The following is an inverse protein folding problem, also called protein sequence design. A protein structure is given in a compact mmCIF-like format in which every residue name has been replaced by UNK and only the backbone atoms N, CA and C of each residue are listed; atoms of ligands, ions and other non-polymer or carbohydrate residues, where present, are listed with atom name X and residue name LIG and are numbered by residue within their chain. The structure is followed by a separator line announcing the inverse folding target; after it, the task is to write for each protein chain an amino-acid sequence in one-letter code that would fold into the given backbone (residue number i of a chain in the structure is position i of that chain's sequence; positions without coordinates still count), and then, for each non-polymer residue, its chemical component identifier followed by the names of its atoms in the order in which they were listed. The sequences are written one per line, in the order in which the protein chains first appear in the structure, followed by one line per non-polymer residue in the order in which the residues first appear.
data_IF_310108056678
#
_entry.id   IF_310108056678
#
_cell.length_a   1.000
_cell.length_b   1.000
_cell.length_c   1.000
_cell.angle_alpha   90.00
_cell.angle_beta   90.00
_cell.angle_gamma   90.00
#
_symmetry.space_group_name_H-M   'P 1'
#
loop_
_entity.id
_entity.type
_entity.pdbx_description
1 polymer ?
#
# COMPACT_ATOMS: atom_id res chain seq x y z
N UNK A 1 4.66 -4.70 -26.29
CA UNK A 1 5.99 -4.06 -26.31
C UNK A 1 5.26 -2.15 -26.25
N UNK A 2 5.27 -1.42 -25.19
CA UNK A 2 4.78 -0.46 -25.22
C UNK A 2 5.46 -0.07 -23.65
N UNK A 3 6.41 1.12 -24.40
CA UNK A 3 6.67 1.95 -22.77
C UNK A 3 5.83 3.05 -22.99
N UNK A 4 5.30 3.96 -22.05
CA UNK A 4 4.73 5.15 -22.07
C UNK A 4 5.36 5.58 -23.38
N UNK A 5 4.42 6.82 -24.18
CA UNK A 5 5.17 8.28 -24.76
C UNK A 5 6.06 8.59 -24.58
N UNK A 6 7.26 8.81 -24.84
CA UNK A 6 7.91 10.00 -24.30
C UNK A 6 9.06 9.54 -23.43
N UNK A 7 9.03 8.02 -23.24
CA UNK A 7 10.15 6.96 -21.90
C UNK A 7 11.48 6.39 -22.48
N UNK A 8 12.64 6.77 -22.00
CA UNK A 8 13.34 5.82 -23.22
C UNK A 8 13.11 4.53 -22.62
N UNK A 9 13.77 3.94 -23.16
CA UNK A 9 14.02 2.51 -23.68
C UNK A 9 14.60 1.86 -22.27
N UNK A 10 15.78 2.84 -22.11
CA UNK A 10 17.08 2.72 -21.16
C UNK A 10 17.55 4.04 -20.25
N UNK A 11 17.02 3.53 -18.79
CA UNK A 11 17.40 4.36 -17.92
C UNK A 11 19.26 3.99 -17.00
N UNK A 12 19.78 5.50 -17.53
CA UNK A 12 20.62 5.48 -16.32
C UNK A 12 21.93 4.48 -17.05
N UNK A 13 21.37 4.15 -18.25
CA UNK A 13 22.90 3.07 -19.28
C UNK A 13 22.42 1.47 -18.42
N UNK A 14 21.78 1.80 -17.23
CA UNK A 14 21.41 0.11 -16.81
C UNK A 14 20.36 -0.40 -16.93
N UNK A 15 19.00 0.60 -16.69
CA UNK A 15 17.85 -0.91 -16.74
C UNK A 15 17.22 -0.62 -17.49
N UNK A 16 17.13 -1.48 -18.64
CA UNK A 16 16.12 -1.55 -19.60
C UNK A 16 14.73 -2.34 -19.21
N UNK A 17 13.85 -0.98 -19.61
CA UNK A 17 12.58 -0.70 -19.39
C UNK A 17 11.55 -1.62 -20.33
N UNK A 18 10.46 -2.40 -19.98
CA UNK A 18 10.23 -3.42 -20.74
C UNK A 18 8.85 -3.26 -20.71
N UNK A 19 7.69 -3.27 -20.00
CA UNK A 19 6.43 -2.79 -19.93
C UNK A 19 6.20 -2.19 -18.67
N UNK A 20 4.82 -1.59 -18.50
CA UNK A 20 3.62 -1.06 -17.50
C UNK A 20 3.54 -1.61 -16.58
N UNK A 21 3.86 -1.94 -15.72
CA UNK A 21 3.04 -2.86 -14.50
C UNK A 21 1.62 -2.21 -14.13
N UNK A 22 1.91 -0.57 -13.53
CA UNK A 22 0.80 0.17 -13.33
C UNK A 22 1.07 1.60 -13.54
N UNK A 23 -0.15 2.32 -13.18
CA UNK A 23 -0.05 4.09 -13.71
C UNK A 23 -0.95 4.70 -12.56
N UNK A 24 -0.69 5.54 -11.58
CA UNK A 24 -1.65 6.82 -11.02
C UNK A 24 -1.36 8.00 -11.07
N UNK A 25 -2.03 8.39 -10.30
CA UNK A 25 -1.60 10.05 -9.86
C UNK A 25 -0.48 10.45 -9.52
N UNK A 26 0.30 9.60 -8.47
CA UNK A 26 2.10 9.36 -8.34
C UNK A 26 2.81 9.17 -9.00
N UNK A 27 2.52 8.57 -10.33
CA UNK A 27 3.72 7.86 -11.04
C UNK A 27 3.23 6.79 -11.79
N UNK A 28 4.48 6.20 -12.91
CA UNK A 28 4.00 5.12 -13.54
C UNK A 28 5.14 3.97 -13.19
N UNK A 29 4.87 2.62 -12.83
CA UNK A 29 5.47 1.85 -12.59
C UNK A 29 5.74 0.49 -13.50
N UNK A 30 7.15 0.44 -13.75
CA UNK A 30 7.49 -0.10 -14.91
C UNK A 30 8.16 -1.56 -14.78
N UNK A 31 8.10 -2.73 -15.06
CA UNK A 31 9.03 -3.81 -15.09
C UNK A 31 10.45 -3.29 -16.02
N UNK A 32 11.60 -3.92 -15.67
CA UNK A 32 12.29 -3.43 -16.18
C UNK A 32 13.68 -4.39 -16.07
N UNK A 33 14.72 -5.27 -16.92
CA UNK A 33 16.00 -5.40 -16.69
C UNK A 33 17.12 -4.73 -15.89
N UNK A 34 18.01 -5.07 -15.16
CA UNK A 34 18.77 -4.59 -14.82
C UNK A 34 20.62 -5.40 -15.28
N UNK A 35 20.65 -4.26 -16.80
CA UNK A 35 21.83 -5.05 -17.18
C UNK A 35 23.19 -5.28 -16.29
N UNK A 36 23.14 -5.07 -15.67
CA UNK A 36 24.60 -5.29 -14.54
C UNK A 36 24.15 -6.18 -13.79
N UNK A 37 23.47 -6.93 -13.32
CA UNK A 37 22.97 -7.68 -12.84
C UNK A 37 23.02 -8.92 -14.31
N UNK A 38 22.36 -8.78 -14.76
CA UNK A 38 22.53 -9.62 -15.90
C UNK A 38 23.85 -9.85 -16.51
N UNK A 39 24.28 -9.06 -16.43
CA UNK A 39 26.31 -9.35 -17.86
C UNK A 39 27.06 -10.21 -16.14
N UNK A 40 26.91 -10.06 -14.99
CA UNK A 40 27.48 -10.97 -14.13
C UNK A 40 26.73 -12.35 -13.33
N UNK A 41 25.66 -12.25 -14.39
CA UNK A 41 24.87 -14.06 -14.52
C UNK A 41 24.22 -13.61 -13.03
N UNK A 42 23.35 -13.33 -12.56
CA UNK A 42 22.36 -13.05 -11.70
C UNK A 42 20.96 -13.85 -12.15
N UNK A 43 20.49 -14.96 -11.60
CA UNK A 43 19.43 -15.73 -11.88
C UNK A 43 17.88 -14.07 -11.95
N UNK A 44 18.21 -13.68 -11.49
CA UNK A 44 16.86 -12.71 -11.25
C UNK A 44 17.21 -11.29 -11.10
N UNK A 45 17.36 -10.88 -12.82
CA UNK A 45 17.70 -9.28 -12.66
C UNK A 45 17.13 -8.39 -13.03
N UNK A 46 15.35 -9.07 -13.06
CA UNK A 46 14.47 -7.52 -13.22
C UNK A 46 14.33 -7.36 -11.60
N UNK A 47 13.38 -6.15 -12.00
CA UNK A 47 13.35 -5.09 -11.17
C UNK A 47 11.93 -4.29 -11.49
N UNK A 48 11.43 -3.49 -10.58
CA UNK A 48 9.88 -2.71 -10.61
C UNK A 48 10.90 -1.06 -10.78
N UNK A 49 10.65 -0.13 -11.30
CA UNK A 49 10.79 1.22 -11.39
C UNK A 49 9.93 2.25 -11.20
N UNK A 50 9.91 2.92 -10.57
CA UNK A 50 8.70 3.96 -10.12
C UNK A 50 9.03 5.16 -10.84
N UNK A 51 8.72 6.15 -11.27
CA UNK A 51 9.02 7.15 -12.44
C UNK A 51 8.01 8.20 -12.00
N UNK A 52 7.81 9.76 -11.93
CA UNK A 52 6.52 10.24 -11.65
C UNK A 52 6.12 10.37 -13.27
N UNK A 53 4.48 10.61 -12.90
CA UNK A 53 3.68 10.95 -14.15
C UNK A 53 4.44 12.26 -14.75
N UNK A 54 3.76 12.06 -16.18
CA UNK A 54 3.96 13.53 -16.50
C UNK A 54 3.49 14.66 -15.88
N UNK A 55 2.38 14.73 -15.50
CA UNK A 55 1.80 16.16 -15.03
C UNK A 55 2.48 16.13 -13.57
N UNK A 56 3.41 15.04 -12.59
CA UNK A 56 4.26 15.56 -11.60
C UNK A 56 5.52 15.84 -11.95
N UNK A 57 6.33 16.00 -12.88
CA UNK A 57 7.76 16.13 -13.39
C UNK A 57 7.71 17.31 -13.97
N UNK A 58 6.65 18.54 -14.08
CA UNK A 58 6.76 19.50 -14.06
C UNK A 58 6.67 20.68 -13.17
N UNK A 59 6.66 19.63 -11.64
CA UNK A 59 6.14 20.29 -10.61
C UNK A 59 7.86 20.62 -9.86
N UNK A 60 7.96 21.73 -9.61
CA UNK A 60 9.19 22.02 -8.75
C UNK A 60 9.56 21.39 -7.81
N UNK A 61 9.16 20.52 -6.93
CA UNK A 61 8.88 19.80 -6.16
C UNK A 61 8.83 18.26 -6.38
N UNK A 62 9.02 17.79 -7.50
CA UNK A 62 8.74 16.50 -7.92
C UNK A 62 9.84 15.58 -7.54
N UNK A 63 11.07 16.06 -7.92
CA UNK A 63 12.12 14.71 -7.29
C UNK A 63 11.39 14.59 -5.78
N UNK A 64 11.78 15.46 -4.83
CA UNK A 64 11.72 15.77 -3.59
C UNK A 64 10.76 14.65 -2.81
N UNK A 65 9.52 14.56 -3.92
CA UNK A 65 7.98 13.73 -3.26
C UNK A 65 8.65 12.04 -3.60
N UNK A 66 9.10 12.33 -4.88
CA UNK A 66 9.54 10.86 -5.29
C UNK A 66 10.68 10.16 -3.98
N UNK A 67 11.54 11.07 -3.65
CA UNK A 67 12.86 10.84 -3.59
C UNK A 67 12.16 10.65 -1.20
N UNK A 68 11.35 11.23 -0.61
CA UNK A 68 10.55 11.34 0.30
C UNK A 68 9.98 9.89 0.38
N UNK A 69 9.20 9.34 -0.62
CA UNK A 69 8.15 7.86 -1.02
C UNK A 69 9.45 7.01 -0.79
N UNK A 70 11.07 7.10 -1.71
CA UNK A 70 11.87 6.04 -1.66
C UNK A 70 12.44 6.00 -0.30
N UNK A 71 12.81 7.20 0.52
CA UNK A 71 13.30 7.49 1.75
C UNK A 71 12.54 6.96 3.15
N UNK A 72 10.89 7.23 2.92
CA UNK A 72 10.16 6.71 3.71
C UNK A 72 9.94 4.93 3.85
N UNK A 73 10.21 4.54 2.79
CA UNK A 73 9.61 3.15 2.51
C UNK A 73 11.18 2.18 2.55
N UNK A 74 12.26 2.63 2.43
CA UNK A 74 13.74 2.39 2.70
C UNK A 74 14.00 1.96 3.87
N UNK A 75 13.74 2.87 4.84
CA UNK A 75 13.63 2.91 6.38
C UNK A 75 13.28 1.29 7.20
N UNK A 76 11.92 0.87 5.83
CA UNK A 76 11.36 -0.24 6.47
C UNK A 76 11.66 -0.97 6.03
N UNK A 77 12.12 -2.64 7.22
CA UNK A 77 12.52 -3.91 6.44
C UNK A 77 11.96 -4.94 7.53
N UNK A 78 10.90 -5.05 6.62
CA UNK A 78 9.95 -6.24 7.23
C UNK A 78 9.45 -6.68 5.78
N UNK A 79 9.59 -8.34 6.22
CA UNK A 79 9.12 -9.56 5.13
C UNK A 79 7.84 -9.20 4.64
N UNK A 80 7.04 -8.24 4.98
CA UNK A 80 5.45 -7.98 4.28
C UNK A 80 5.65 -6.30 3.86
N UNK A 81 6.38 -5.89 3.28
CA UNK A 81 6.73 -4.62 2.99
C UNK A 81 7.49 -4.65 1.71
N UNK A 82 7.26 -3.95 0.84
CA UNK A 82 8.53 -4.00 -0.65
C UNK A 82 9.17 -3.29 -0.06
N UNK A 83 10.70 -3.81 -1.05
CA UNK A 83 11.62 -3.98 -0.66
C UNK A 83 12.79 -2.71 -1.44
N UNK A 84 12.99 -2.22 -1.12
CA UNK A 84 13.75 -0.84 -1.97
C UNK A 84 15.46 -0.96 -2.42
N UNK A 85 15.70 -0.78 -3.49
CA UNK A 85 16.74 -1.09 -3.66
C UNK A 85 17.96 0.48 -4.13
N UNK A 86 17.37 1.26 -4.82
CA UNK A 86 17.97 2.24 -5.20
C UNK A 86 17.02 3.76 -5.52
N UNK A 87 17.83 4.86 -5.70
CA UNK A 87 16.80 6.35 -5.96
C UNK A 87 18.25 6.87 -7.01
N UNK A 88 17.90 6.68 -8.29
CA UNK A 88 18.51 7.37 -9.00
C UNK A 88 18.22 8.79 -9.40
N UNK A 89 18.80 9.64 -10.82
CA UNK A 89 18.58 10.71 -11.36
C UNK A 89 19.64 10.18 -13.33
N UNK A 90 18.67 10.16 -14.15
CA UNK A 90 18.93 10.45 -14.71
C UNK A 90 19.38 11.02 -16.16
N UNK A 91 20.80 11.87 -16.00
CA UNK A 91 21.24 12.80 -16.25
C UNK A 91 21.19 13.28 -17.77
N UNK A 92 20.76 12.52 -18.33
CA UNK A 92 20.29 12.08 -20.42
C UNK A 92 18.59 12.28 -20.43
N UNK A 93 17.93 12.00 -19.53
CA UNK A 93 16.46 12.16 -19.64
C UNK A 93 16.11 12.94 -18.58
N UNK A 94 16.60 13.68 -17.95
CA UNK A 94 16.23 14.46 -16.51
C UNK A 94 15.51 14.05 -16.07
N UNK A 95 15.33 12.44 -15.57
CA UNK A 95 14.39 11.81 -14.74
C UNK A 95 14.89 11.11 -13.60
N UNK A 96 14.54 11.67 -12.69
CA UNK A 96 14.44 10.94 -11.20
C UNK A 96 13.41 9.86 -11.16
N UNK A 97 14.00 8.27 -10.86
CA UNK A 97 13.36 7.21 -10.65
C UNK A 97 13.93 6.19 -9.16
N UNK A 98 13.01 4.99 -9.22
CA UNK A 98 13.87 4.47 -7.83
C UNK A 98 13.26 3.18 -8.01
N UNK A 99 14.19 2.22 -8.04
CA UNK A 99 14.43 0.68 -8.27
C UNK A 99 13.61 -0.04 -6.94
N UNK A 100 12.79 -1.02 -7.06
CA UNK A 100 12.33 -1.69 -5.93
C UNK A 100 11.84 -3.61 -6.23
N UNK A 101 12.03 -4.32 -5.55
CA UNK A 101 11.73 -5.33 -5.84
C UNK A 101 10.85 -6.11 -7.10
N UNK A 102 10.58 -6.75 -7.61
CA UNK A 102 9.62 -6.84 -8.66
C UNK A 102 8.84 -7.87 -8.42
N UNK A 103 7.76 -7.68 -7.33
CA UNK A 103 7.02 -8.45 -7.13
C UNK A 103 6.08 -9.49 -7.81
N UNK A 104 5.46 -10.76 -7.37
CA UNK A 104 4.88 -11.25 -8.52
C UNK A 104 3.95 -11.68 -7.95
N UNK A 105 2.49 -12.02 -8.53
CA UNK A 105 1.50 -12.57 -8.02
C UNK A 105 -0.16 -11.33 -8.70
N UNK A 106 -0.39 -10.46 -7.96
CA UNK A 106 -1.69 -10.01 -8.06
C UNK A 106 -2.47 -9.18 -6.96
N UNK A 107 -2.66 -8.03 -7.16
CA UNK A 107 -3.16 -7.15 -6.17
C UNK A 107 -4.59 -7.95 -5.54
N UNK A 108 -4.59 -6.84 -4.29
CA UNK A 108 -5.72 -7.71 -3.73
C UNK A 108 -7.18 -6.92 -4.18
N UNK A 109 -7.18 -6.15 -5.00
CA UNK A 109 -8.39 -5.42 -6.07
C UNK A 109 -8.47 -5.82 -7.06
N UNK A 110 -7.32 -6.93 -7.86
CA UNK A 110 -7.95 -8.21 -8.60
C UNK A 110 -8.40 -9.32 -7.98
N UNK A 111 -7.74 -9.40 -6.93
CA UNK A 111 -8.81 -11.07 -6.17
C UNK A 111 -10.24 -10.58 -5.60
N UNK A 112 -10.48 -9.66 -5.37
CA UNK A 112 -11.80 -9.20 -4.39
C UNK A 112 -12.72 -9.20 -6.28
N UNK A 113 -11.78 -8.82 -7.18
CA UNK A 113 -12.32 -9.02 -8.38
C UNK A 113 -13.58 -10.68 -8.88
N UNK A 114 -12.03 -11.27 -8.76
CA UNK A 114 -12.22 -12.79 -8.85
C UNK A 114 -12.93 -13.54 -7.50
N UNK A 115 -13.49 -12.72 -6.52
CA UNK A 115 -14.23 -13.71 -5.26
C UNK A 115 -15.26 -12.54 -4.81
N UNK A 116 -15.80 -12.61 -5.88
CA UNK A 116 -17.39 -11.72 -5.32
C UNK A 116 -18.17 -11.51 -4.08
N UNK A 117 -17.83 -12.84 -3.45
CA UNK A 117 -18.69 -13.29 -2.40
C UNK A 117 -17.37 -13.53 -1.22
N UNK A 118 -16.43 -13.37 -0.89
CA UNK A 118 -15.51 -13.19 -0.37
C UNK A 118 -14.83 -14.31 0.08
N UNK A 119 -13.71 -14.06 0.79
CA UNK A 119 -12.90 -15.22 1.22
C UNK A 119 -12.85 -16.22 2.36
N UNK A 120 -13.04 -17.21 2.42
CA UNK A 120 -13.24 -18.06 3.73
C UNK A 120 -12.37 -17.56 4.83
N UNK A 121 -12.90 -17.72 5.92
CA UNK A 121 -11.48 -17.32 6.48
C UNK A 121 -10.62 -18.30 6.50
N UNK A 122 -10.66 -19.50 6.19
CA UNK A 122 -8.94 -19.94 6.08
C UNK A 122 -7.81 -19.57 5.48
N UNK A 123 -8.42 -18.57 4.11
CA UNK A 123 -7.54 -18.29 2.94
C UNK A 123 -7.48 -16.62 3.68
N UNK A 124 -8.67 -15.55 4.44
CA UNK A 124 -8.71 -14.89 4.85
C UNK A 124 -7.86 -14.55 6.00
N UNK A 125 -7.92 -15.41 6.79
CA UNK A 125 -7.17 -15.41 7.95
C UNK A 125 -5.41 -14.66 8.05
N UNK A 126 -4.90 -15.98 7.32
CA UNK A 126 -3.86 -15.29 6.66
C UNK A 126 -3.16 -13.91 6.34
N UNK A 127 -4.08 -13.83 5.27
CA UNK A 127 -3.83 -12.52 4.57
C UNK A 127 -3.95 -10.99 5.44
N UNK A 128 -5.16 -11.19 6.63
CA UNK A 128 -5.42 -9.84 7.64
C UNK A 128 -4.04 -10.23 8.68
N UNK A 129 -3.99 -11.40 8.56
CA UNK A 129 -2.84 -10.91 10.12
C UNK A 129 -1.85 -10.63 9.38
N UNK A 130 -1.27 -10.98 8.39
CA UNK A 130 -0.01 -10.55 7.73
C UNK A 130 -0.05 -9.02 7.14
N UNK A 131 -1.33 -8.38 6.49
CA UNK A 131 -1.73 -7.03 6.85
C UNK A 131 -1.49 -6.14 7.78
N UNK A 132 -2.00 -6.41 8.96
CA UNK A 132 -2.25 -6.06 10.38
C UNK A 132 -0.70 -6.44 11.23
N UNK A 133 0.00 -7.10 10.54
CA UNK A 133 1.24 -6.75 11.15
C UNK A 133 2.40 -6.57 10.66
N UNK A 134 2.13 -5.95 8.91
CA UNK A 134 3.01 -4.94 8.45
C UNK A 134 2.47 -3.72 8.81
N UNK A 135 1.09 -3.27 9.21
CA UNK A 135 0.83 -1.92 9.55
C UNK A 135 1.82 -1.30 10.64
N UNK A 136 1.39 -2.80 11.56
CA UNK A 136 1.65 -2.80 13.01
C UNK A 136 3.42 -2.02 12.88
N UNK A 137 3.96 -3.37 12.03
CA UNK A 137 5.50 -2.73 12.18
C UNK A 137 5.89 -1.51 11.92
N UNK A 138 5.21 -0.97 10.66
CA UNK A 138 4.88 0.19 9.97
C UNK A 138 5.33 1.58 10.90
N UNK A 139 3.98 1.30 11.96
CA UNK A 139 3.68 2.69 12.93
C UNK A 139 4.38 2.33 14.29
N UNK A 140 5.30 1.07 14.31
CA UNK A 140 6.01 0.89 15.20
C UNK A 140 7.70 1.53 14.93
N UNK A 141 8.05 1.98 13.65
CA UNK A 141 9.21 3.13 13.20
C UNK A 141 8.83 4.09 12.93
N UNK A 142 7.74 4.85 13.28
CA UNK A 142 7.10 6.00 13.08
C UNK A 142 6.63 6.52 11.68
N UNK A 143 6.39 5.67 10.88
CA UNK A 143 5.42 6.11 9.68
C UNK A 143 4.13 5.48 9.34
N UNK A 144 3.52 6.40 9.02
CA UNK A 144 1.95 5.81 8.83
C UNK A 144 2.09 5.81 6.96
N UNK A 145 1.08 4.94 6.78
CA UNK A 145 0.79 4.30 5.47
C UNK A 145 0.78 5.45 4.45
N UNK A 146 -0.80 5.99 5.08
CA UNK A 146 -1.81 6.98 4.33
C UNK A 146 -2.79 6.80 3.44
N UNK A 147 -1.92 5.31 2.99
CA UNK A 147 -2.74 4.58 1.55
C UNK A 147 -2.94 3.18 1.38
N UNK A 148 -3.50 2.42 2.37
CA UNK A 148 -3.75 1.56 2.44
C UNK A 148 -4.90 0.93 1.36
N UNK A 149 -5.10 0.29 0.76
CA UNK A 149 -5.41 -0.38 -0.35
C UNK A 149 -5.56 -1.25 -0.92
N UNK A 150 -6.62 -1.89 -1.23
CA UNK A 150 -6.42 -3.37 -2.15
C UNK A 150 -5.22 -2.85 -3.47
N UNK A 151 -5.08 -2.07 -4.33
CA UNK A 151 -4.20 -2.23 -5.33
C UNK A 151 -2.67 -1.84 -4.53
N UNK A 152 -2.90 -1.61 -3.40
CA UNK A 152 -1.56 -1.34 -2.73
C UNK A 152 -1.12 -2.63 -1.53
N UNK A 153 -1.64 -3.48 -1.99
CA UNK A 153 -1.08 -4.80 -1.42
C UNK A 153 -1.40 -5.91 -2.55
N UNK A 154 -0.02 -6.37 -2.72
CA UNK A 154 0.56 -7.58 -3.84
C UNK A 154 0.35 -8.83 -3.04
N UNK A 155 -0.48 -9.70 -3.33
CA UNK A 155 -0.87 -11.00 -2.58
C UNK A 155 0.55 -12.06 -3.97
N UNK A 156 1.62 -12.54 -3.82
CA UNK A 156 2.07 -13.44 -4.10
C UNK A 156 2.42 -14.95 -3.60
N UNK A 157 3.19 -15.66 -3.97
CA UNK A 157 3.49 -17.27 -3.40
C UNK A 157 3.87 -17.17 -1.92
N UNK A 158 4.92 -16.40 -0.92
CA UNK A 158 5.22 -16.24 0.23
C UNK A 158 4.01 -15.14 0.77
N UNK A 159 2.74 -14.78 0.52
CA UNK A 159 1.87 -13.89 1.36
C UNK A 159 2.15 -12.77 0.26
N UNK A 160 1.71 -11.72 1.27
CA UNK A 160 1.24 -10.45 1.17
C UNK A 160 2.78 -9.65 1.12
N UNK A 161 2.82 -8.17 0.49
CA UNK A 161 3.81 -7.31 0.79
C UNK A 161 2.76 -5.94 0.16
N UNK A 162 2.87 -5.49 1.15
CA UNK A 162 2.46 -3.58 1.12
C UNK A 162 3.59 -2.69 0.37
N UNK A 163 2.78 -1.87 -0.20
CA UNK A 163 3.93 -1.04 -1.34
C UNK A 163 3.05 0.08 -1.73
N UNK A 164 3.70 1.16 -2.08
CA UNK A 164 3.12 2.43 -2.43
C UNK A 164 2.86 3.29 -1.09
N UNK A 165 4.34 3.82 -0.30
CA UNK A 165 3.96 4.83 0.27
C UNK A 165 3.64 6.56 0.26
N UNK A 166 3.78 6.78 -1.15
CA UNK A 166 3.37 7.98 -1.57
C UNK A 166 2.63 9.05 -0.88
N UNK A 167 1.89 8.25 0.05
CA UNK A 167 1.09 9.56 0.89
C UNK A 167 1.95 9.15 2.21
N UNK A 168 2.57 8.51 2.72
CA UNK A 168 2.93 8.45 3.88
C UNK A 168 3.51 9.57 4.11
N UNK A 169 3.83 9.54 5.87
CA UNK A 169 4.51 10.38 6.47
C UNK A 169 5.00 9.78 7.88
N UNK A 170 6.42 10.53 7.97
CA UNK A 170 7.49 9.67 9.33
C UNK A 170 6.58 10.95 10.13
N UNK A 171 6.69 10.82 11.77
CA UNK A 171 6.03 10.98 12.47
C UNK A 171 7.41 12.04 12.76
N UNK A 172 7.20 12.71 13.80
CA UNK A 172 8.03 13.78 13.86
C UNK A 172 9.40 13.64 14.38
N UNK A 173 9.67 12.17 14.81
CA UNK A 173 10.43 12.39 15.54
C UNK A 173 11.36 10.75 15.17
N UNK A 174 10.84 10.39 13.52
CA UNK A 174 11.49 9.27 12.90
C UNK A 174 12.62 9.80 11.76
N UNK A 175 12.09 11.06 10.91
CA UNK A 175 12.60 11.09 9.80
C UNK A 175 12.72 12.79 9.87
N UNK A 176 12.81 13.61 10.69
CA UNK A 176 12.83 15.14 11.18
C UNK A 176 13.58 15.65 10.03
N UNK A 177 12.87 16.41 8.90
CA UNK A 177 12.81 17.19 7.67
C UNK A 177 12.86 16.27 6.31
N UNK A 178 12.73 14.86 5.97
CA UNK A 178 11.85 14.86 4.71
C UNK A 178 10.47 15.65 4.68
N UNK A 179 10.63 16.04 3.49
CA UNK A 179 9.72 16.83 2.58
C UNK A 179 8.27 15.71 2.59
N UNK A 180 7.52 16.81 3.70
CA UNK A 180 5.83 16.04 3.41
C UNK A 180 5.46 16.55 2.44
N UNK A 181 4.59 15.38 1.50
CA UNK A 181 3.70 15.75 0.23
C UNK A 181 2.24 16.53 0.58
N UNK A 182 2.68 17.64 0.01
CA UNK A 182 1.04 19.15 0.66
C UNK A 182 0.19 17.90 0.37
N UNK A 183 -0.75 17.36 0.64
CA UNK A 183 -2.01 16.14 0.34
C UNK A 183 -3.08 17.16 -0.02
N UNK A 184 -2.79 18.73 0.21
CA UNK A 184 -4.27 19.16 -0.60
C UNK A 184 -4.17 19.31 -1.73
N UNK A 185 -3.00 18.91 -1.95
CA UNK A 185 -2.48 19.24 -3.73
C UNK A 185 -2.95 18.12 -4.79
N UNK A 186 -3.45 17.09 -4.58
CA UNK A 186 -3.74 16.18 -5.22
C UNK A 186 -5.01 15.07 -5.45
N UNK A 187 -5.62 15.58 -4.55
CA UNK A 187 -7.00 14.47 -4.46
C UNK A 187 -6.37 13.35 -3.71
N UNK A 188 -5.54 13.28 -3.16
CA UNK A 188 -4.49 12.27 -2.49
C UNK A 188 -5.45 10.97 -2.27
N UNK A 189 -6.03 11.20 -1.63
CA UNK A 189 -6.88 10.01 -0.86
C UNK A 189 -7.95 9.07 -2.17
N UNK A 190 -7.65 7.84 -1.64
CA UNK A 190 -9.36 7.03 -2.23
C UNK A 190 -9.97 6.86 -1.66
N UNK A 191 -11.31 7.82 -2.15
CA UNK A 191 -12.50 8.19 -0.59
C UNK A 191 -13.11 7.18 -0.18
N UNK A 192 -13.20 5.48 -0.82
CA UNK A 192 -13.26 4.24 -0.64
C UNK A 192 -12.54 3.69 0.49
N UNK A 193 -11.30 4.26 0.64
CA UNK A 193 -10.76 3.84 1.87
C UNK A 193 -9.82 5.19 3.15
N UNK A 194 -10.14 6.11 2.46
CA UNK A 194 -10.05 7.04 3.22
C UNK A 194 -10.28 6.90 4.52
N UNK A 195 -9.82 7.33 5.79
CA UNK A 195 -10.66 7.51 7.32
C UNK A 195 -11.85 9.01 6.89
N UNK A 196 -12.87 8.97 7.51
CA UNK A 196 -13.73 10.46 7.36
C UNK A 196 -13.20 11.76 7.89
N UNK A 197 -12.61 11.54 8.99
CA UNK A 197 -11.50 12.69 9.53
C UNK A 197 -9.98 13.06 8.44
N UNK A 198 -9.84 12.42 7.38
CA UNK A 198 -8.40 13.10 6.46
C UNK A 198 -9.52 13.38 5.45
N UNK A 199 -10.63 12.92 4.65
CA UNK A 199 -11.70 13.41 3.53
C UNK A 199 -12.36 14.92 4.75
N UNK A 200 -12.22 14.74 5.67
CA UNK A 200 -12.53 16.57 6.12
C UNK A 200 -11.17 17.38 6.46
N UNK A 201 -10.26 16.84 5.99
CA UNK A 201 -8.94 17.91 5.97
C UNK A 201 -8.50 17.79 7.26
N UNK A 202 -8.83 16.69 8.28
CA UNK A 202 -7.95 16.00 9.42
C UNK A 202 -6.78 15.42 9.23
N UNK A 203 -5.88 15.68 10.26
CA UNK A 203 -4.34 14.57 10.19
C UNK A 203 -4.28 13.78 9.63
N UNK A 204 -3.38 13.22 8.93
CA UNK A 204 -3.17 11.25 9.08
C UNK A 204 -2.74 10.84 10.77
N UNK A 205 -3.36 9.79 10.92
CA UNK A 205 -3.14 9.18 12.28
C UNK A 205 -2.96 7.66 12.01
N UNK A 206 -2.15 6.85 12.81
CA UNK A 206 -2.54 5.22 13.16
C UNK A 206 -3.84 5.27 13.09
N UNK A 207 -4.76 5.64 13.67
CA UNK A 207 -6.29 4.96 13.81
C UNK A 207 -6.63 5.57 12.00
N UNK A 208 -5.99 6.48 11.60
CA UNK A 208 -6.68 6.74 9.97
C UNK A 208 -6.21 4.98 9.15
N UNK A 209 -4.75 4.93 9.43
CA UNK A 209 -4.37 3.49 8.78
C UNK A 209 -5.23 2.54 9.20
N UNK A 210 -5.63 2.14 10.55
CA UNK A 210 -6.36 1.07 11.52
C UNK A 210 -7.43 1.42 10.13
N UNK A 211 -8.28 2.06 9.86
CA UNK A 211 -9.84 2.56 9.33
C UNK A 211 -9.67 1.97 7.91
N UNK A 212 -8.55 2.08 7.53
CA UNK A 212 -8.12 1.67 5.97
C UNK A 212 -7.81 0.36 5.59
N UNK A 213 -6.79 -0.46 6.63
CA UNK A 213 -6.89 -1.59 6.95
C UNK A 213 -7.74 -2.49 7.19
N UNK A 214 -8.97 -2.16 7.78
CA UNK A 214 -10.01 -2.66 8.62
C UNK A 214 -11.07 -3.09 7.64
N UNK A 215 -11.29 -1.21 6.34
CA UNK A 215 -11.85 -1.80 4.91
C UNK A 215 -11.47 -2.75 4.14
N UNK A 216 -10.27 -3.02 4.11
CA UNK A 216 -9.60 -4.05 3.61
C UNK A 216 -9.70 -5.60 3.46
N UNK A 217 -9.82 -5.84 5.06
CA UNK A 217 -10.19 -6.83 6.09
C UNK A 217 -11.59 -7.07 5.66
N UNK A 218 -12.09 -5.93 5.99
CA UNK A 218 -14.22 -6.50 5.84
C UNK A 218 -14.40 -6.91 4.20
N UNK A 219 -13.92 -5.71 3.11
CA UNK A 219 -14.06 -6.25 1.72
C UNK A 219 -14.02 -7.85 1.11
N UNK A 220 -12.11 -8.14 2.21
CA UNK A 220 -12.04 -9.57 1.76
C UNK A 220 -12.77 -10.17 2.23
N UNK A 221 -13.57 -10.12 3.38
CA UNK A 221 -14.25 -11.36 4.05
C UNK A 221 -16.13 -11.22 3.09
N UNK A 222 -15.90 -9.95 2.69
CA UNK A 222 -17.45 -9.67 2.03
C UNK A 222 -17.47 -10.29 1.09
N UNK A 223 -16.82 -9.34 0.28
CA UNK A 223 -16.54 -9.85 -1.18
C UNK A 223 -17.25 -8.77 -1.74
N UNK A 224 -17.73 -7.76 -1.51
CA UNK A 224 -17.81 -6.16 -1.75
C UNK A 224 -17.45 -5.08 -1.56
N UNK A 225 -16.91 -4.22 -2.44
CA UNK A 225 -16.62 -3.01 -1.82
C UNK A 225 -17.45 -2.30 -1.07
N UNK A 226 -16.81 -1.38 -0.13
CA UNK A 226 -17.43 -1.00 0.81
C UNK A 226 -18.25 0.53 0.54
N UNK A 227 -17.03 1.28 -0.57
CA UNK A 227 -17.24 2.30 -0.97
C UNK A 227 -16.98 3.32 0.06
N UNK A 228 -18.04 4.89 -0.43
CA UNK A 228 -18.36 6.26 0.16
C UNK A 228 -18.92 5.49 1.26
N UNK A 229 -18.59 5.42 2.34
CA UNK A 229 -20.27 5.18 3.67
C UNK A 229 -20.86 6.55 4.39
N UNK A 230 -21.95 6.56 4.13
CA UNK A 230 -22.62 7.31 5.41
C UNK A 230 -22.58 7.10 6.09
N UNK A 231 -22.57 7.58 7.57
CA UNK A 231 -22.01 7.47 9.23
C UNK A 231 -23.31 6.72 9.43
N UNK A 232 -24.73 6.88 8.71
CA UNK A 232 -25.73 6.56 9.57
C UNK A 232 -25.94 4.33 8.91
N UNK A 233 -24.96 4.36 8.07
CA UNK A 233 -25.01 2.72 7.59
C UNK A 233 -24.47 1.97 8.36
N UNK A 234 -25.23 0.84 8.96
CA UNK A 234 -24.70 -0.04 10.05
C UNK A 234 -24.37 -1.38 8.96
N UNK A 235 -23.06 -1.48 9.46
CA UNK A 235 -22.41 -2.94 8.75
C UNK A 235 -22.96 -3.94 9.18
N UNK A 236 -23.20 -4.98 8.59
CA UNK A 236 -23.70 -6.51 8.85
C UNK A 236 -21.91 -7.15 8.68
N UNK A 237 -22.06 -7.94 9.93
CA UNK A 237 -20.87 -8.79 10.21
C UNK A 237 -20.90 -10.53 8.44
N UNK A 238 -19.61 -9.73 7.89
CA UNK A 238 -19.58 -10.75 6.71
C UNK A 238 -19.36 -11.86 7.22
N UNK A 239 -20.23 -12.66 6.00
CA UNK A 239 -20.20 -14.29 6.32
C UNK A 239 -19.30 -15.16 6.82
N UNK A 240 -17.95 -14.87 6.31
CA UNK A 240 -16.74 -15.19 6.50
C UNK A 240 -15.57 -14.61 7.32
N UNK A 241 -16.48 -14.07 8.10
CA UNK A 241 -15.83 -13.50 9.46
C UNK A 241 -16.16 -14.06 11.12
N UNK A 242 -15.43 -14.82 11.34
CA UNK A 242 -15.97 -15.50 12.87
C UNK A 242 -16.75 -14.24 13.73
N UNK A 243 -17.81 -14.69 14.35
CA UNK A 243 -18.28 -13.51 15.03
C UNK A 243 -17.53 -13.25 16.03
N UNK A 244 -16.54 -13.75 16.78
CA UNK A 244 -15.70 -13.42 17.46
C UNK A 244 -15.03 -12.44 17.61
N UNK A 245 -14.18 -12.16 15.85
CA UNK A 245 -13.72 -11.08 15.62
C UNK A 245 -14.35 -9.93 15.38
N UNK A 246 -15.82 -10.14 14.90
CA UNK A 246 -16.73 -8.95 14.65
C UNK A 246 -16.33 -7.40 15.56
N UNK A 247 -16.71 -7.92 16.38
CA UNK A 247 -16.61 -6.56 17.75
C UNK A 247 -15.63 -6.08 17.22
N UNK A 248 -14.81 -6.37 17.24
CA UNK A 248 -12.82 -5.47 16.90
C UNK A 248 -12.94 -5.08 15.40
N UNK A 249 -12.98 -5.75 14.97
CA UNK A 249 -12.93 -4.73 13.30
C UNK A 249 -14.10 -3.64 12.98
N UNK A 250 -15.25 -4.36 13.79
CA UNK A 250 -16.37 -2.80 13.96
C UNK A 250 -15.78 -1.84 14.59
N UNK A 251 -15.09 -2.00 15.48
CA UNK A 251 -14.41 -0.63 16.54
C UNK A 251 -13.33 0.13 15.40
N UNK A 252 -12.26 -0.91 14.53
CA UNK A 252 -11.65 -0.26 13.79
C UNK A 252 -12.56 0.18 12.81
N UNK A 253 -13.80 0.06 12.25
CA UNK A 253 -14.28 0.47 11.23
C UNK A 253 -15.32 1.83 11.70
N UNK A 254 -15.12 2.38 12.87
CA UNK A 254 -15.73 3.20 13.45
C UNK A 254 -15.31 4.26 12.54
N UNK A 255 -16.86 5.53 12.13
CA UNK A 255 -16.20 6.57 11.37
C UNK A 255 -15.84 7.73 12.04
N UNK A 256 -15.87 7.83 13.56
CA UNK A 256 -15.52 8.45 14.48
C UNK A 256 -14.42 8.07 15.02
N UNK A 257 -13.06 8.59 14.98
CA UNK A 257 -12.23 8.38 15.42
C UNK A 257 -11.35 8.09 16.84
N UNK A 258 -12.68 8.58 17.80
CA UNK A 258 -12.48 8.11 18.92
C UNK A 258 -13.19 7.06 19.43
N UNK A 259 -14.28 6.38 18.61
CA UNK A 259 -14.54 5.17 18.69
C UNK A 259 -13.83 4.34 18.37
N UNK A 260 -12.79 4.57 17.39
CA UNK A 260 -11.14 3.36 17.15
C UNK A 260 -10.49 3.12 18.32
N UNK A 261 -10.94 2.70 19.48
CA UNK A 261 -10.56 2.67 20.59
C UNK A 261 -9.72 1.08 20.67
N UNK A 262 -9.41 0.57 19.69
CA UNK A 262 -8.21 -0.69 18.99
C UNK A 262 -7.22 0.04 18.92
N UNK A 263 -5.82 -0.47 18.62
CA UNK A 263 -5.03 -0.39 18.02
C UNK A 263 -5.29 -1.90 16.55
N UNK A 264 -3.97 -1.57 15.93
CA UNK A 264 -3.81 -2.59 14.84
C UNK A 264 -3.22 -3.89 15.18
N UNK A 265 -2.09 -3.64 15.97
CA UNK A 265 -1.87 -4.67 16.86
C UNK A 265 -2.61 -5.48 17.79
N UNK A 266 -3.70 -4.67 18.13
CA UNK A 266 -5.12 -5.38 18.71
C UNK A 266 -5.61 -6.30 17.84
N UNK A 267 -6.20 -5.51 17.09
CA UNK A 267 -6.90 -6.07 15.90
C UNK A 267 -6.19 -7.24 15.37
N UNK A 268 -5.12 -7.42 14.94
CA UNK A 268 -4.10 -8.39 14.45
C UNK A 268 -4.25 -10.02 15.43
N UNK A 269 -4.09 -9.04 17.03
CA UNK A 269 -3.71 -10.33 17.79
C UNK A 269 -5.27 -11.04 18.39
N UNK A 270 -6.70 -10.71 17.55
CA UNK A 270 -7.45 -10.72 17.93
C UNK A 270 -7.81 -12.11 16.84
N UNK A 271 -7.61 -10.90 15.60
CA UNK A 271 -8.00 -11.94 14.00
C UNK A 271 -7.08 -13.22 14.19
N UNK A 272 -5.65 -12.99 14.63
CA UNK A 272 -4.78 -14.49 14.81
C UNK A 272 -5.33 -15.65 15.93
N UNK A 273 -5.56 -14.93 16.96
CA UNK A 273 -6.31 -16.09 18.09
C UNK A 273 -7.68 -16.42 17.12
N UNK A 274 -8.36 -16.15 16.91
CA UNK A 274 -9.80 -16.41 16.26
C UNK A 274 -9.43 -17.82 15.58
N UNK A 275 -10.59 -18.90 16.04
CA UNK A 275 -10.38 -19.90 15.11
C UNK A 275 -11.96 -19.98 14.81
N UNK A 276 -12.06 -20.56 13.54
CA UNK A 276 -13.11 -20.90 12.85
C UNK A 276 -14.07 -22.17 13.75
N UNK A 277 -14.96 -21.70 14.57
CA UNK A 277 -15.94 -22.95 15.79
C UNK A 277 -16.71 -23.22 14.52
N UNK A 278 -16.54 -24.71 13.83
CA UNK A 278 -17.58 -25.38 13.61
C UNK A 278 -18.43 -25.62 14.37
N UNK A 279 -19.72 -25.68 14.40
CA UNK A 279 -20.83 -25.62 15.19
C UNK A 279 -20.88 -24.48 16.35
N UNK A 280 -22.12 -23.54 16.29
CA UNK A 280 -23.26 -23.20 17.11
C UNK A 280 -24.68 -23.14 16.37
#
# INVERSE_FOLDING_TARGET
MTTAPGMPTLLAGRYHLERVLGSGGMGVVYRARDLLHEQFGEPCSSVAIKVLGENLRLAPDAHVLLYSEFALTRSLQHERVVRMFAFEVDISSQMAFFTMELMRGMTLDRLLLEGPDGLPWRELQPLAVQLLDAVAYVHRQGVLHGDVKPVNIMLGDDGIRLFDFGLGQATAEAMAGLASVSRDRFSAWTPAYAAPELLAGGALTASADLYAVACVVYELAHGKRLGERRATERLERPRHLPAACWPALRLALAMDPERRTISVEELGEVMARCRWRWFR
#
